data_IF_106152538930
#
_entry.id   IF_106152538930
#
_cell.length_a   1.000
_cell.length_b   1.000
_cell.length_c   1.000
_cell.angle_alpha   90.00
_cell.angle_beta   90.00
_cell.angle_gamma   90.00
#
_symmetry.space_group_name_H-M   'P 1'
#
loop_
_entity.id
_entity.type
_entity.pdbx_description
1 polymer ?
#
# COMPACT_ATOMS: atom_id res chain seq x y z
N UNK A 1 -3.92 -0.50 0.70
CA UNK A 1 -5.74 -0.38 1.38
C UNK A 1 -5.66 -1.97 1.88
N UNK A 2 -6.92 -2.17 2.05
CA UNK A 2 -7.22 -2.84 3.24
C UNK A 2 -8.77 -3.18 3.22
N UNK A 3 -9.65 -3.86 2.58
CA UNK A 3 -10.80 -4.05 2.90
C UNK A 3 -11.61 -5.34 3.27
N UNK A 4 -12.63 -5.24 4.00
CA UNK A 4 -13.58 -6.27 4.68
C UNK A 4 -14.62 -6.17 3.85
N UNK A 5 -14.89 -7.59 2.97
CA UNK A 5 -16.08 -7.93 2.27
C UNK A 5 -17.36 -7.86 3.23
N UNK A 6 -17.22 -8.58 4.47
CA UNK A 6 -18.83 -8.57 4.53
C UNK A 6 -18.97 -7.59 5.71
N UNK A 7 -18.44 -6.56 5.90
CA UNK A 7 -18.73 -5.32 6.58
C UNK A 7 -18.72 -3.97 5.45
N UNK A 8 -18.11 -4.18 4.14
CA UNK A 8 -18.05 -2.94 3.38
C UNK A 8 -16.98 -2.27 4.00
N UNK A 9 -16.33 -2.16 4.02
CA UNK A 9 -15.74 -1.34 5.13
C UNK A 9 -14.12 -1.66 4.60
N UNK A 10 -13.54 -0.12 4.17
CA UNK A 10 -12.35 -0.49 3.51
C UNK A 10 -11.39 1.07 4.18
N UNK A 11 -10.01 0.84 4.06
CA UNK A 11 -8.77 1.74 4.47
C UNK A 11 -7.78 1.76 3.63
N UNK A 12 -7.18 3.18 3.35
CA UNK A 12 -6.24 3.65 2.08
C UNK A 12 -5.17 3.97 3.01
N UNK A 13 -3.70 3.45 3.44
CA UNK A 13 -2.75 3.94 3.59
C UNK A 13 -1.55 4.54 2.59
N UNK A 14 -1.18 5.74 2.80
CA UNK A 14 0.07 6.04 2.09
C UNK A 14 1.20 5.52 2.94
N UNK A 15 1.85 4.65 2.04
CA UNK A 15 3.10 4.18 2.85
C UNK A 15 4.89 5.16 2.11
N UNK A 16 5.11 6.17 2.67
CA UNK A 16 6.34 6.52 2.05
C UNK A 16 7.41 6.28 2.44
N UNK A 17 8.16 5.21 3.35
CA UNK A 17 9.15 5.26 3.89
C UNK A 17 9.32 2.88 4.16
N UNK A 18 10.20 2.64 4.20
CA UNK A 18 10.05 1.22 4.58
C UNK A 18 10.20 1.09 5.98
N UNK A 19 10.79 1.86 7.18
CA UNK A 19 10.53 2.03 8.56
C UNK A 19 11.01 3.28 9.00
N UNK A 20 10.43 3.24 10.07
CA UNK A 20 10.91 4.72 10.83
C UNK A 20 11.98 5.17 11.17
N UNK A 21 12.99 4.37 11.13
CA UNK A 21 14.79 4.39 11.72
C UNK A 21 15.06 5.57 10.53
N UNK A 22 14.57 5.89 9.16
CA UNK A 22 14.50 6.28 7.78
C UNK A 22 14.11 7.98 7.98
N UNK A 23 13.18 8.50 8.87
CA UNK A 23 12.56 9.59 9.28
C UNK A 23 13.11 9.98 10.35
N UNK A 24 13.00 11.05 9.86
CA UNK A 24 13.67 12.65 11.19
C UNK A 24 12.09 12.76 12.12
N UNK A 25 11.06 12.17 11.27
CA UNK A 25 9.72 12.53 11.80
C UNK A 25 9.33 11.38 11.95
N UNK A 26 9.26 10.61 12.65
CA UNK A 26 9.13 9.26 13.27
C UNK A 26 7.26 9.13 13.62
N UNK A 27 6.90 10.96 14.27
CA UNK A 27 5.03 10.73 15.13
C UNK A 27 3.94 10.50 14.24
N UNK A 28 4.38 10.69 12.53
CA UNK A 28 3.44 10.11 11.25
C UNK A 28 3.36 8.55 11.21
N UNK A 29 2.67 8.26 12.17
CA UNK A 29 2.52 6.58 11.63
C UNK A 29 1.84 5.91 10.63
N UNK A 30 0.96 7.23 10.01
CA UNK A 30 0.66 6.50 8.49
C UNK A 30 2.00 6.28 7.56
N UNK A 31 2.62 6.99 7.97
CA UNK A 31 4.29 6.72 7.03
C UNK A 31 5.00 5.78 6.34
N UNK A 32 4.81 4.53 7.59
CA UNK A 32 5.44 3.05 7.62
C UNK A 32 4.59 2.02 7.69
N UNK A 33 4.60 0.82 7.22
CA UNK A 33 4.12 -0.45 6.99
C UNK A 33 3.72 -0.93 8.78
N UNK A 34 5.06 -0.62 9.04
CA UNK A 34 4.95 -1.31 10.67
C UNK A 34 3.58 -0.53 11.45
N UNK A 35 3.34 0.55 10.99
CA UNK A 35 2.31 1.46 11.83
C UNK A 35 0.89 1.50 11.40
N UNK A 36 1.69 1.96 9.85
CA UNK A 36 0.50 2.08 9.02
C UNK A 36 -0.69 0.75 9.25
N UNK A 37 -0.07 -0.45 8.89
CA UNK A 37 -0.90 -1.41 8.74
C UNK A 37 -1.84 -1.47 9.92
N UNK A 38 -1.53 -1.63 11.44
CA UNK A 38 -2.27 -1.82 12.90
C UNK A 38 -3.16 -0.86 12.49
N UNK A 39 -2.77 0.41 12.61
CA UNK A 39 -3.57 1.80 12.93
C UNK A 39 -4.87 1.72 11.84
N UNK A 40 -4.45 1.22 10.19
CA UNK A 40 -5.69 0.95 9.46
C UNK A 40 -6.33 -0.08 9.97
N UNK A 41 -6.79 -1.04 10.42
CA UNK A 41 -6.84 -2.16 11.14
C UNK A 41 -7.82 -1.68 12.31
N UNK A 42 -7.23 -1.10 13.11
CA UNK A 42 -7.82 -0.37 14.13
C UNK A 42 -8.79 0.74 13.84
N UNK A 43 -8.70 1.71 12.81
CA UNK A 43 -9.43 2.34 12.30
C UNK A 43 -11.09 1.66 11.75
N UNK A 44 -10.99 0.81 10.89
CA UNK A 44 -11.99 -0.28 10.45
C UNK A 44 -12.38 -1.01 11.29
N UNK A 45 -11.77 -1.89 12.11
CA UNK A 45 -12.71 -2.02 13.63
C UNK A 45 -13.48 -0.88 14.12
N UNK A 46 -13.39 0.40 14.73
CA UNK A 46 -13.94 1.18 15.22
C UNK A 46 -15.16 1.61 14.25
N UNK A 47 -15.28 1.34 13.17
CA UNK A 47 -16.17 1.41 12.09
C UNK A 47 -16.97 0.69 11.68
N UNK A 48 -16.81 -0.81 12.70
CA UNK A 48 -17.81 -2.25 12.01
C UNK A 48 -17.39 -2.99 11.73
N UNK A 49 -15.79 -3.08 11.16
CA UNK A 49 -14.99 -3.74 10.68
C UNK A 49 -14.77 -4.86 10.99
N UNK A 50 -15.25 -6.18 11.05
CA UNK A 50 -14.60 -7.47 12.22
C UNK A 50 -15.11 -8.87 11.27
N UNK A 51 -14.79 -8.58 10.04
CA UNK A 51 -14.39 -9.55 9.28
C UNK A 51 -13.05 -10.02 9.27
N UNK A 52 -12.44 -10.69 8.05
CA UNK A 52 -11.15 -11.11 7.76
C UNK A 52 -10.70 -9.69 6.45
N UNK A 53 -9.63 -8.76 6.45
CA UNK A 53 -9.54 -7.95 5.82
C UNK A 53 -8.53 -8.35 4.86
N UNK A 54 -8.71 -8.41 3.51
CA UNK A 54 -7.95 -8.59 1.96
C UNK A 54 -7.24 -6.97 2.32
N UNK A 55 -5.91 -7.23 1.51
CA UNK A 55 -4.74 -6.41 0.77
C UNK A 55 -4.71 -6.40 -0.61
N UNK A 56 -4.98 -5.04 -1.34
CA UNK A 56 -4.12 -4.74 -2.39
C UNK A 56 -3.16 -3.50 -2.02
N UNK A 57 -2.42 -3.63 -3.29
CA UNK A 57 -1.19 -2.82 -2.83
C UNK A 57 -0.97 -2.46 -4.36
N UNK A 58 -0.78 -0.96 -4.45
CA UNK A 58 -0.42 -0.28 -5.66
C UNK A 58 0.83 0.73 -5.04
N UNK A 59 1.70 0.72 -6.40
CA UNK A 59 2.68 2.13 -6.44
C UNK A 59 4.29 1.23 -6.26
N UNK A 60 5.06 1.90 -5.58
CA UNK A 60 6.76 1.48 -5.08
C UNK A 60 7.16 1.73 -6.48
N UNK A 61 7.14 2.75 -8.01
CA UNK A 61 7.35 2.75 -8.68
C UNK A 61 9.07 3.73 -8.60
N UNK A 62 9.95 3.43 -9.82
CA UNK A 62 11.00 4.12 -9.33
C UNK A 62 10.90 5.04 -10.89
N UNK A 63 10.54 6.14 -10.73
CA UNK A 63 10.51 7.07 -11.98
C UNK A 63 11.83 7.98 -11.48
N UNK A 64 12.70 7.00 -11.26
CA UNK A 64 13.92 8.15 -11.12
C UNK A 64 15.14 7.09 -11.37
N UNK A 65 14.93 5.46 -11.68
CA UNK A 65 16.05 4.79 -11.76
C UNK A 65 16.84 4.88 -12.39
N UNK A 66 16.84 5.98 -14.05
CA UNK A 66 17.97 6.17 -14.64
C UNK A 66 18.90 7.05 -14.52
N UNK A 67 18.33 7.74 -13.41
CA UNK A 67 19.10 8.87 -12.83
C UNK A 67 20.19 8.45 -11.39
N UNK A 68 20.08 7.54 -10.79
CA UNK A 68 20.59 6.55 -9.63
C UNK A 68 22.11 6.36 -9.84
N UNK A 69 22.60 6.65 -9.41
CA UNK A 69 24.21 5.36 -9.76
C UNK A 69 23.77 4.22 -9.53
N UNK A 70 24.87 3.13 -9.95
CA UNK A 70 24.55 2.51 -10.21
C UNK A 70 24.47 1.29 -8.16
N UNK A 71 23.80 1.06 -8.44
CA UNK A 71 23.75 0.77 -6.62
C UNK A 71 22.89 1.39 -6.28
N UNK A 72 22.17 2.53 -6.69
CA UNK A 72 21.13 3.26 -5.89
C UNK A 72 19.86 2.75 -5.23
N UNK A 73 19.76 2.90 -4.28
CA UNK A 73 18.82 2.98 -3.19
C UNK A 73 17.35 2.89 -4.05
N UNK A 74 16.68 1.71 -4.31
CA UNK A 74 15.03 1.78 -4.69
C UNK A 74 14.07 1.87 -3.87
N UNK A 75 13.57 3.03 -3.08
CA UNK A 75 13.17 3.06 -1.92
C UNK A 75 11.60 2.55 -2.43
N UNK A 76 11.05 2.71 -3.40
CA UNK A 76 9.71 2.04 -4.14
C UNK A 76 9.74 0.49 -4.04
N UNK A 77 11.00 -0.09 -4.27
CA UNK A 77 10.99 -1.49 -4.29
C UNK A 77 10.96 -2.05 -2.19
N UNK A 78 11.75 -0.96 -1.38
CA UNK A 78 12.17 -1.14 -0.12
C UNK A 78 10.66 -1.16 0.49
N UNK A 79 9.44 0.01 -0.13
CA UNK A 79 8.32 0.13 0.75
C UNK A 79 7.21 -0.83 0.02
N UNK A 80 7.52 -1.63 -0.92
CA UNK A 80 6.68 -2.48 -1.45
C UNK A 80 6.93 -3.87 -0.45
N UNK A 81 8.40 -4.30 -0.64
CA UNK A 81 8.98 -5.52 0.17
C UNK A 81 7.96 -5.21 1.73
N UNK A 82 8.91 -4.37 2.44
CA UNK A 82 9.00 -3.90 4.06
C UNK A 82 6.62 -4.05 3.92
N UNK A 83 5.75 -3.41 3.30
CA UNK A 83 4.64 -3.74 2.92
C UNK A 83 3.72 -5.55 2.66
N UNK A 84 4.66 -5.94 2.44
CA UNK A 84 4.18 -7.14 1.57
C UNK A 84 4.79 -8.02 3.33
N UNK A 85 5.46 -7.58 3.69
CA UNK A 85 6.06 -8.45 5.03
C UNK A 85 5.63 -8.42 6.60
N UNK A 86 4.91 -7.15 6.48
CA UNK A 86 3.99 -6.54 7.57
C UNK A 86 2.86 -7.29 7.30
N UNK A 87 2.24 -7.42 6.23
CA UNK A 87 1.03 -7.75 5.71
C UNK A 87 1.12 -9.79 5.89
N UNK A 88 2.34 -10.19 5.68
CA UNK A 88 2.54 -11.54 6.24
C UNK A 88 2.47 -11.97 7.79
N UNK A 89 3.14 -10.94 8.49
CA UNK A 89 2.82 -11.35 9.73
C UNK A 89 1.80 -11.05 10.86
N UNK A 90 1.19 -10.12 10.35
CA UNK A 90 -0.44 -9.89 10.73
C UNK A 90 -1.74 -10.59 9.46
N UNK A 91 -0.81 -11.84 8.91
CA UNK A 91 -1.57 -13.18 8.81
C UNK A 91 -2.96 -12.05 7.16
N UNK A 92 -2.83 -11.36 7.02
CA UNK A 92 -3.04 -10.43 5.90
C UNK A 92 -3.22 -10.99 4.56
N UNK A 93 -3.91 -11.92 4.19
CA UNK A 93 -4.34 -11.88 2.63
C UNK A 93 -3.76 -10.42 1.62
N UNK A 94 -2.41 -10.66 0.66
CA UNK A 94 -2.54 -9.76 0.10
C UNK A 94 -2.88 -10.55 -1.70
N UNK A 95 -4.22 -9.80 -2.42
CA UNK A 95 -5.14 -10.56 -2.96
C UNK A 95 -4.94 -10.33 -4.39
N UNK A 96 -4.34 -8.94 -4.96
CA UNK A 96 -3.90 -7.98 -5.68
C UNK A 96 -2.74 -7.15 -5.87
N UNK A 97 -2.13 -7.24 -6.45
CA UNK A 97 -0.84 -5.83 -6.75
C UNK A 97 -0.63 -5.41 -7.80
N UNK A 98 -0.72 -4.28 -8.19
CA UNK A 98 0.34 -3.39 -9.31
C UNK A 98 1.51 -2.84 -8.83
N UNK A 99 2.78 -3.23 -8.61
CA UNK A 99 4.01 -2.24 -8.64
C UNK A 99 4.95 -2.50 -8.75
N UNK A 100 6.12 -1.46 -8.79
CA UNK A 100 7.04 -1.04 -9.47
C UNK A 100 7.29 -0.32 -10.37
N UNK A 101 7.92 -0.54 -11.65
CA UNK A 101 8.14 -0.07 -12.89
C UNK A 101 8.40 1.65 -12.66
N UNK A 102 8.45 2.23 -13.71
CA UNK A 102 9.22 3.58 -13.92
C UNK A 102 8.01 4.71 -14.19
N UNK A 103 6.82 4.43 -13.95
CA UNK A 103 5.88 5.49 -14.36
C UNK A 103 4.24 5.19 -12.84
N UNK A 104 4.15 6.54 -12.48
CA UNK A 104 3.39 6.81 -11.72
C UNK A 104 1.53 6.68 -12.08
N UNK A 105 0.92 6.29 -11.45
CA UNK A 105 -0.30 5.89 -11.01
C UNK A 105 -1.30 6.66 -10.33
N UNK A 106 -2.71 6.59 -10.51
CA UNK A 106 -3.81 7.20 -9.67
C UNK A 106 -4.71 5.97 -9.64
N UNK A 107 -5.06 5.78 -8.16
CA UNK A 107 -5.72 4.60 -7.93
C UNK A 107 -7.01 5.31 -7.15
N UNK A 108 -7.88 4.47 -7.52
CA UNK A 108 -9.38 5.01 -7.25
C UNK A 108 -9.30 3.48 -6.92
N UNK A 109 -10.38 3.97 -5.40
CA UNK A 109 -10.83 2.90 -4.18
C UNK A 109 -11.80 2.46 -4.17
N UNK A 110 -12.92 2.01 -4.37
CA UNK A 110 -14.05 1.29 -4.31
C UNK A 110 -14.87 0.76 -3.36
N UNK A 111 -14.89 1.25 -2.03
CA UNK A 111 -15.53 0.84 -0.83
C UNK A 111 -16.83 -0.14 -0.89
N UNK A 112 -17.61 0.67 -1.95
CA UNK A 112 -18.61 -0.68 -2.17
C UNK A 112 -18.45 -1.97 -2.48
N UNK A 113 -17.74 -2.33 -2.79
CA UNK A 113 -17.22 -3.46 -3.68
C UNK A 113 -15.88 -3.72 -3.49
N UNK A 114 -14.81 -3.31 -2.86
CA UNK A 114 -13.42 -3.58 -2.80
C UNK A 114 -12.47 -3.15 -3.94
N UNK A 115 -13.23 -3.10 -5.21
CA UNK A 115 -12.56 -3.07 -6.32
C UNK A 115 -11.77 -1.92 -5.92
N UNK A 116 -10.48 -1.91 -6.97
CA UNK A 116 -9.53 -0.81 -6.85
C UNK A 116 -9.21 -0.53 -8.31
N UNK A 117 -9.35 0.56 -8.46
CA UNK A 117 -8.77 0.80 -10.61
C UNK A 117 -7.79 1.37 -10.20
N UNK A 118 -6.34 1.42 -11.23
CA UNK A 118 -5.58 1.61 -11.31
C UNK A 118 -5.24 2.46 -12.83
N UNK A 119 -5.21 3.71 -12.74
CA UNK A 119 -4.69 4.26 -13.92
C UNK A 119 -3.14 5.00 -14.53
N UNK A 120 -2.84 4.44 -15.64
CA UNK A 120 -1.78 5.23 -15.47
C UNK A 120 -1.52 5.54 -17.29
N UNK A 121 -1.07 7.01 -17.49
CA UNK A 121 -0.49 7.27 -19.15
C UNK A 121 0.20 6.38 -19.73
N UNK A 122 1.26 5.89 -19.02
CA UNK A 122 2.18 4.43 -19.31
C UNK A 122 1.11 3.51 -19.99
N UNK A 123 0.37 2.53 -19.20
CA UNK A 123 -0.11 1.30 -18.64
C UNK A 123 -1.45 1.36 -18.93
N UNK A 124 -2.19 2.40 -19.56
CA UNK A 124 -3.62 2.57 -19.26
C UNK A 124 -4.44 2.15 -18.29
N UNK A 125 -5.58 1.69 -18.22
CA UNK A 125 -6.26 1.29 -17.43
C UNK A 125 -6.03 -0.48 -16.77
N UNK A 126 -6.13 -0.71 -15.33
CA UNK A 126 -6.48 -1.92 -15.33
C UNK A 126 -7.26 -1.75 -13.66
N UNK A 127 -8.55 -2.76 -13.12
CA UNK A 127 -8.96 -3.23 -12.28
C UNK A 127 -8.31 -4.19 -11.36
N UNK A 128 -8.07 -3.99 -10.24
CA UNK A 128 -7.23 -5.43 -8.86
C UNK A 128 -8.73 -5.56 -8.24
#
# INVERSE_FOLDING_TARGET
>A
MLYDGSSRIGGLAHILLPSEGLSLDSDNRAKFPSTAIPMLIEEMRKRGAWGRPMAKIVGGASMFASLLPSGGINMGERNVEATKRVLRLAEIPLVASDTGGEHGRSVYFHVSDGRVVVKSLKMGERVL
#
